data_IF_335330932124
#
_entry.id   IF_335330932124
#
_cell.length_a   1.000
_cell.length_b   1.000
_cell.length_c   1.000
_cell.angle_alpha   90.00
_cell.angle_beta   90.00
_cell.angle_gamma   90.00
#
_symmetry.space_group_name_H-M   'P 1'
#
loop_
_entity.id
_entity.type
_entity.pdbx_description
1 polymer ?
#
# COMPACT_ATOMS: atom_id res chain seq x y z
N UNK A 1 -16.59 -12.77 -2.59
CA UNK A 1 -15.61 -12.87 -3.76
C UNK A 1 -14.35 -11.99 -3.58
N UNK A 2 -13.23 -12.56 -4.27
CA UNK A 2 -11.85 -12.21 -3.88
C UNK A 2 -11.82 -11.13 -5.25
N UNK A 3 -11.73 -9.72 -5.09
CA UNK A 3 -11.11 -9.28 -6.39
C UNK A 3 -9.07 -8.95 -6.50
N UNK A 4 -9.11 -8.47 -7.54
CA UNK A 4 -7.59 -8.95 -7.66
C UNK A 4 -7.35 -7.45 -8.25
N UNK A 5 -6.45 -6.86 -7.19
CA UNK A 5 -5.76 -5.81 -7.49
C UNK A 5 -3.95 -5.43 -8.10
N UNK A 6 -4.25 -4.78 -8.92
CA UNK A 6 -2.34 -4.59 -9.50
C UNK A 6 -1.87 -3.48 -8.87
N UNK A 7 -0.64 -3.64 -8.06
CA UNK A 7 0.14 -2.73 -7.73
C UNK A 7 1.71 -2.62 -8.25
N UNK A 8 2.38 -1.11 -8.46
CA UNK A 8 3.83 -1.37 -8.41
C UNK A 8 3.78 -0.95 -6.63
N UNK A 9 4.81 -1.83 -5.90
CA UNK A 9 5.41 -0.73 -4.42
C UNK A 9 6.93 -0.28 -5.01
N UNK A 10 7.00 0.61 -3.95
CA UNK A 10 8.70 1.51 -3.85
C UNK A 10 9.60 0.10 -3.56
N UNK A 11 10.64 0.34 -4.00
CA UNK A 11 11.55 -0.68 -4.12
C UNK A 11 11.81 -0.99 -2.57
N UNK A 12 11.90 -0.05 -1.40
CA UNK A 12 11.93 0.05 -0.26
C UNK A 12 10.96 -1.07 0.60
N UNK A 13 9.76 -0.63 0.27
CA UNK A 13 8.75 -1.31 0.87
C UNK A 13 8.94 -2.93 0.48
N UNK A 14 8.96 -3.20 -1.00
CA UNK A 14 8.87 -4.31 -1.59
C UNK A 14 10.12 -4.69 -1.37
N UNK A 15 11.37 -4.37 -0.89
CA UNK A 15 12.07 -5.18 -0.15
C UNK A 15 12.33 -6.09 0.68
N UNK A 16 11.30 -5.26 2.41
CA UNK A 16 11.00 -5.87 3.29
C UNK A 16 9.94 -6.76 2.97
N UNK A 17 8.93 -6.62 2.14
CA UNK A 17 7.81 -7.72 1.94
C UNK A 17 8.62 -9.13 1.69
N UNK A 18 9.78 -8.99 0.39
CA UNK A 18 9.97 -9.90 -0.55
C UNK A 18 10.72 -10.76 0.59
N UNK A 19 11.86 -9.96 1.91
CA UNK A 19 12.49 -10.71 2.54
C UNK A 19 11.77 -11.61 3.44
N UNK A 20 10.56 -10.67 3.91
CA UNK A 20 9.53 -11.17 4.97
C UNK A 20 8.62 -12.81 4.67
N UNK A 21 8.20 -12.70 3.04
CA UNK A 21 7.72 -13.49 2.31
C UNK A 21 8.35 -15.02 1.87
N UNK A 22 9.89 -14.41 1.91
CA UNK A 22 10.69 -15.77 1.87
C UNK A 22 11.03 -16.40 3.15
N UNK A 23 11.23 -15.37 3.32
CA UNK A 23 11.35 -16.24 5.41
C UNK A 23 10.41 -17.13 6.07
N UNK A 24 9.06 -16.84 5.58
CA UNK A 24 7.61 -17.26 5.75
C UNK A 24 7.17 -18.44 4.81
N UNK A 25 8.05 -18.41 3.76
CA UNK A 25 7.97 -19.67 2.55
C UNK A 25 6.70 -19.52 1.69
N UNK A 26 6.69 -18.37 1.56
CA UNK A 26 4.92 -17.32 0.87
C UNK A 26 5.41 -16.52 -0.09
N UNK A 27 4.28 -16.36 -1.26
CA UNK A 27 4.46 -15.35 -2.35
C UNK A 27 4.39 -14.16 -1.79
N UNK A 28 5.21 -13.47 -2.30
CA UNK A 28 4.84 -11.84 -1.80
C UNK A 28 3.52 -10.90 -2.12
N UNK A 29 3.02 -11.62 -3.18
CA UNK A 29 1.59 -10.94 -3.19
C UNK A 29 0.27 -11.87 -1.99
N UNK A 30 0.67 -12.81 -1.22
CA UNK A 30 -0.09 -13.30 -0.98
C UNK A 30 -0.28 -12.67 0.85
N UNK A 31 1.77 -12.07 1.13
CA UNK A 31 2.34 -11.81 2.08
C UNK A 31 1.57 -10.39 2.41
N UNK A 32 1.23 -10.14 0.92
CA UNK A 32 0.58 -8.23 1.22
C UNK A 32 -0.81 -8.58 1.42
N UNK A 33 -1.18 -9.30 0.63
CA UNK A 33 -2.86 -9.27 0.65
C UNK A 33 -3.12 -9.96 2.37
N UNK A 34 -2.55 -10.82 2.83
CA UNK A 34 -2.56 -10.75 4.62
C UNK A 34 -2.30 -9.58 5.35
N UNK A 35 -1.25 -8.95 5.28
CA UNK A 35 -0.97 -7.57 6.00
C UNK A 35 -2.12 -6.72 5.27
N UNK A 36 -2.61 -6.52 3.97
CA UNK A 36 -3.92 -5.22 3.70
C UNK A 36 -4.88 -5.70 5.10
N UNK A 37 -5.34 -7.17 4.90
CA UNK A 37 -6.68 -7.68 5.35
C UNK A 37 -6.69 -7.33 6.65
N UNK A 38 -5.12 -7.58 7.65
CA UNK A 38 -5.17 -7.68 8.99
C UNK A 38 -5.07 -6.03 9.07
N UNK A 39 -4.95 -4.92 8.16
CA UNK A 39 -5.17 -3.36 8.37
C UNK A 39 -5.97 -3.31 7.97
N UNK A 40 -6.96 -3.50 7.03
CA UNK A 40 -8.34 -3.49 6.77
C UNK A 40 -8.99 -3.61 8.18
N UNK A 41 -8.88 -4.88 8.37
CA UNK A 41 -9.49 -5.30 9.75
C UNK A 41 -9.72 -4.37 11.13
N UNK A 42 -8.19 -3.95 11.28
CA UNK A 42 -7.72 -2.53 12.43
C UNK A 42 -8.49 -1.66 11.72
N UNK A 43 -8.71 -0.84 10.56
CA UNK A 43 -9.51 -0.14 9.93
C UNK A 43 -11.32 0.10 10.39
N UNK A 44 -11.57 -1.12 9.55
CA UNK A 44 -12.82 -1.37 10.29
C UNK A 44 -13.23 -1.25 12.02
N UNK A 45 -12.17 -1.52 12.58
CA UNK A 45 -12.40 -2.04 14.07
C UNK A 45 -12.71 -0.81 14.82
N UNK A 46 -11.64 0.48 14.55
CA UNK A 46 -11.61 1.34 14.55
C UNK A 46 -12.51 2.66 14.04
N UNK A 47 -13.26 2.17 13.37
CA UNK A 47 -13.99 3.07 12.23
C UNK A 47 -12.98 3.62 11.09
N UNK A 48 -13.46 3.48 9.88
CA UNK A 48 -12.34 4.23 8.73
C UNK A 48 -12.15 4.97 8.86
N UNK A 49 -13.23 6.41 9.02
CA UNK A 49 -12.70 7.57 9.08
C UNK A 49 -11.36 7.76 10.26
N UNK A 50 -11.69 7.40 11.44
CA UNK A 50 -10.16 7.21 12.37
C UNK A 50 -8.89 6.63 12.36
N UNK A 51 -8.80 5.84 10.96
CA UNK A 51 -7.94 4.89 10.44
C UNK A 51 -6.89 6.03 9.85
N UNK A 52 -5.67 6.07 10.57
CA UNK A 52 -5.02 7.08 10.01
C UNK A 52 -3.81 6.38 8.76
N UNK A 53 -3.34 6.74 7.77
CA UNK A 53 -2.50 6.06 6.94
C UNK A 53 -0.63 6.68 7.84
N UNK A 54 0.22 5.80 7.52
CA UNK A 54 1.31 5.86 7.75
C UNK A 54 1.37 7.13 7.12
N UNK A 55 2.30 8.43 7.82
CA UNK A 55 2.52 9.65 7.41
C UNK A 55 3.28 9.37 6.62
N UNK A 56 4.96 8.76 6.45
CA UNK A 56 6.10 8.44 5.54
C UNK A 56 5.28 7.64 4.58
N UNK A 57 4.20 7.46 4.29
CA UNK A 57 3.52 6.57 3.17
C UNK A 57 3.98 7.75 1.42
N UNK A 58 3.84 9.06 1.75
CA UNK A 58 4.41 10.11 0.57
C UNK A 58 5.83 9.67 -0.18
N UNK A 59 6.46 9.25 0.64
CA UNK A 59 8.49 8.92 0.24
C UNK A 59 8.30 7.96 -0.32
N UNK A 60 7.07 7.12 -0.12
CA UNK A 60 6.90 5.46 -0.89
C UNK A 60 5.79 5.35 -1.63
N UNK A 61 5.79 6.17 -2.45
CA UNK A 61 4.83 6.48 -3.45
C UNK A 61 5.78 6.28 -4.90
N UNK A 62 5.20 5.31 -5.96
CA UNK A 62 5.92 4.72 -7.27
C UNK A 62 5.32 6.29 -7.85
N UNK A 63 6.42 7.57 -8.38
CA UNK A 63 6.39 9.04 -8.52
C UNK A 63 6.69 8.46 -10.47
N UNK A 64 5.29 8.96 -11.31
CA UNK A 64 5.37 9.12 -12.63
C UNK A 64 5.74 10.32 -13.63
N UNK A 65 6.30 11.27 -12.90
CA UNK A 65 6.76 12.88 -13.58
C UNK A 65 8.19 13.09 -13.59
N UNK A 66 8.83 13.09 -14.31
CA UNK A 66 9.98 13.74 -14.80
C UNK A 66 11.29 12.95 -14.22
N UNK A 67 11.22 13.32 -12.67
CA UNK A 67 12.63 12.85 -12.01
C UNK A 67 12.73 11.90 -10.67
N UNK A 68 11.88 10.70 -11.11
CA UNK A 68 12.05 9.39 -10.09
C UNK A 68 11.87 8.12 -10.83
N UNK A 69 11.71 8.16 -12.06
CA UNK A 69 11.50 6.48 -12.69
C UNK A 69 12.84 5.72 -12.09
N UNK A 70 13.62 6.09 -11.36
CA UNK A 70 14.76 5.24 -11.15
C UNK A 70 14.86 4.59 -10.29
N UNK A 71 13.74 4.60 -9.33
CA UNK A 71 13.67 3.51 -7.85
C UNK A 71 12.18 3.38 -8.51
N UNK A 72 11.61 2.84 -9.62
CA UNK A 72 10.36 1.94 -9.71
C UNK A 72 10.55 1.18 -11.37
N UNK A 73 11.33 1.84 -11.73
CA UNK A 73 11.56 0.76 -13.17
C UNK A 73 11.84 -0.29 -13.03
N UNK A 74 11.34 -1.26 -13.89
CA UNK A 74 12.04 -2.59 -13.89
C UNK A 74 11.52 -3.24 -12.79
N UNK A 75 11.27 -2.65 -12.00
CA UNK A 75 9.99 -3.87 -11.05
C UNK A 75 8.50 -3.96 -11.42
N UNK A 76 8.19 -5.40 -11.21
CA UNK A 76 7.09 -6.19 -11.49
C UNK A 76 6.24 -5.64 -10.85
N UNK A 77 4.97 -5.69 -11.37
CA UNK A 77 3.74 -5.24 -10.70
C UNK A 77 3.28 -6.85 -9.86
N UNK A 78 2.71 -6.19 -8.73
CA UNK A 78 2.37 -7.28 -8.12
C UNK A 78 0.91 -7.07 -7.95
N UNK A 79 0.50 -8.84 -8.43
CA UNK A 79 -1.52 -8.82 -8.05
C UNK A 79 -1.15 -9.36 -6.57
N UNK A 80 -2.60 -8.71 -6.06
CA UNK A 80 -3.13 -9.16 -4.33
C UNK A 80 -4.40 -9.33 -4.99
N UNK A 81 -4.88 -10.04 -3.97
CA UNK A 81 -6.19 -10.48 -4.15
C UNK A 81 -7.21 -10.50 -2.55
N UNK A 82 -8.14 -9.37 -2.52
CA UNK A 82 -8.72 -9.15 -1.65
C UNK A 82 -10.04 -9.17 -1.32
N UNK A 83 -10.61 -9.69 -0.85
CA UNK A 83 -12.49 -10.34 -0.46
C UNK A 83 -12.69 -8.89 -0.48
N UNK A 84 -14.43 -8.17 -0.57
CA UNK A 84 -15.26 -7.19 -0.81
C UNK A 84 -14.84 -6.38 -0.35
N UNK A 85 -14.83 -7.02 1.48
CA UNK A 85 -15.09 -6.19 2.51
C UNK A 85 -13.79 -5.26 3.05
N UNK A 86 -12.57 -5.97 2.28
CA UNK A 86 -10.91 -5.35 2.47
C UNK A 86 -11.02 -4.15 1.17
N UNK A 87 -12.08 -4.54 0.10
CA UNK A 87 -12.04 -4.17 -1.17
C UNK A 87 -13.16 -2.71 -0.87
N UNK A 88 -13.65 -2.98 -0.01
CA UNK A 88 -14.66 -1.41 0.34
C UNK A 88 -13.85 -0.51 1.54
N UNK A 89 -13.27 -1.30 2.55
CA UNK A 89 -12.14 -0.98 3.52
C UNK A 89 -10.96 0.23 2.19
N UNK A 90 -10.74 -0.18 1.31
CA UNK A 90 -9.78 0.26 0.70
C UNK A 90 -9.96 1.62 -0.17
N UNK A 91 -11.21 1.71 -0.52
CA UNK A 91 -12.08 2.66 -1.32
C UNK A 91 -12.17 3.87 -0.53
N UNK A 92 -12.97 3.95 1.25
CA UNK A 92 -13.47 4.30 2.20
C UNK A 92 -12.11 5.31 1.87
N UNK A 93 -10.92 4.46 2.23
CA UNK A 93 -9.42 5.23 2.41
C UNK A 93 -9.49 5.83 1.45
N UNK A 94 -9.66 5.59 0.24
CA UNK A 94 -8.58 6.14 -1.15
C UNK A 94 -9.65 7.39 -1.11
N UNK A 95 -10.86 7.87 -0.47
CA UNK A 95 -11.66 8.76 -1.21
C UNK A 95 -11.47 9.71 0.14
N UNK A 96 -10.98 9.45 1.86
CA UNK A 96 -11.23 9.87 2.73
C UNK A 96 -9.46 10.81 2.39
N UNK A 97 -8.37 10.15 1.66
CA UNK A 97 -7.40 10.40 1.33
C UNK A 97 -7.24 11.16 0.08
N UNK A 98 -8.34 11.69 -0.34
CA UNK A 98 -8.26 12.70 -2.14
C UNK A 98 -7.45 11.75 -3.39
N UNK A 99 -7.55 10.16 -2.73
CA UNK A 99 -6.91 9.39 -3.91
C UNK A 99 -7.60 8.98 -5.02
N UNK A 100 -7.79 10.35 -5.47
CA UNK A 100 -9.22 10.21 -6.82
C UNK A 100 -8.27 11.35 -7.47
N UNK A 101 -8.14 10.14 -9.22
CA UNK A 101 -7.53 10.65 -10.34
C UNK A 101 -8.36 10.80 -11.42
N UNK A 102 -8.15 11.91 -12.07
CA UNK A 102 -8.86 11.55 -13.86
C UNK A 102 -8.50 10.92 -14.85
N UNK A 103 -8.66 10.04 -15.47
CA UNK A 103 -7.50 9.02 -16.68
C UNK A 103 -8.74 9.13 -17.61
N UNK A 104 -8.64 9.99 -19.16
CA UNK A 104 -9.44 9.97 -19.94
C UNK A 104 -10.73 10.49 -19.35
N UNK A 105 -10.80 11.26 -18.61
CA UNK A 105 -12.15 11.97 -18.78
C UNK A 105 -12.87 11.00 -17.45
N UNK A 106 -12.63 10.03 -16.81
CA UNK A 106 -13.28 9.51 -16.08
C UNK A 106 -12.41 9.17 -14.64
N UNK A 107 -13.29 9.64 -13.66
CA UNK A 107 -13.16 9.56 -12.45
C UNK A 107 -12.50 7.87 -11.75
N UNK A 108 -10.89 7.74 -11.71
CA UNK A 108 -10.49 6.63 -11.04
C UNK A 108 -10.02 6.60 -9.75
N UNK A 109 -10.36 5.79 -8.58
CA UNK A 109 -9.68 5.83 -7.17
C UNK A 109 -8.34 5.07 -7.36
N UNK A 110 -7.22 5.74 -6.94
CA UNK A 110 -5.88 5.38 -7.16
C UNK A 110 -5.67 4.75 -5.81
N UNK A 111 -5.09 3.16 -5.73
CA UNK A 111 -4.71 3.27 -4.12
C UNK A 111 -3.52 3.06 -3.89
N UNK A 112 -2.63 4.10 -4.58
CA UNK A 112 -0.94 4.21 -4.28
C UNK A 112 -0.49 4.54 -3.03
N UNK A 113 -0.72 5.83 -2.38
CA UNK A 113 -1.10 5.89 -1.27
C UNK A 113 -1.36 5.18 0.27
N UNK A 114 -2.90 4.69 -0.56
CA UNK A 114 -3.29 3.75 0.50
C UNK A 114 -3.06 2.53 0.69
N UNK A 115 -2.28 1.70 -0.23
CA UNK A 115 -1.70 0.38 0.12
C UNK A 115 -0.05 0.62 0.58
N UNK A 116 0.17 1.38 0.56
CA UNK A 116 1.96 1.95 1.30
C UNK A 116 1.82 2.42 2.82
N UNK A 117 0.04 3.05 2.80
CA UNK A 117 0.56 3.61 4.19
C UNK A 117 -0.54 2.60 4.72
N UNK A 118 -1.03 1.86 4.92
CA UNK A 118 -1.57 0.71 5.80
C UNK A 118 -0.63 -0.37 5.85
N UNK A 119 0.21 -0.78 4.68
CA UNK A 119 1.36 -1.52 4.98
C UNK A 119 2.23 -1.15 5.84
N UNK A 120 2.89 0.26 6.05
CA UNK A 120 3.51 0.84 6.39
C UNK A 120 3.14 0.94 8.28
N UNK A 121 2.20 1.00 8.43
CA UNK A 121 1.43 0.98 10.31
C UNK A 121 1.48 -0.95 10.60
N UNK A 122 2.45 -1.36 9.76
CA UNK A 122 2.52 -2.87 9.91
C UNK A 122 4.20 -3.01 10.83
N UNK A 123 4.42 -3.78 12.13
CA UNK A 123 5.13 -3.14 12.49
C UNK A 123 6.35 -4.39 11.71
N UNK A 124 6.64 -5.36 10.73
CA UNK A 124 7.29 -5.41 9.81
C UNK A 124 8.12 -4.13 8.86
N UNK A 125 7.83 -3.43 8.90
CA UNK A 125 8.13 -2.30 8.42
C UNK A 125 8.88 -1.14 9.13
N UNK A 126 8.79 -1.44 10.46
CA UNK A 126 9.47 -0.10 11.70
C UNK A 126 10.48 -0.18 11.21
N UNK A 127 11.94 -0.64 11.23
CA UNK A 127 12.80 0.04 10.22
C UNK A 127 12.71 0.89 9.37
N UNK A 128 12.00 0.68 8.67
CA UNK A 128 11.73 1.52 7.45
C UNK A 128 11.13 2.51 7.85
N UNK A 129 9.90 2.93 9.04
CA UNK A 129 9.52 3.75 9.55
C UNK A 129 10.12 4.76 10.27
N UNK A 130 11.16 4.12 11.17
CA UNK A 130 12.28 5.01 12.21
C UNK A 130 13.59 5.67 11.61
N UNK A 131 13.78 4.63 10.66
CA UNK A 131 14.97 5.63 9.63
C UNK A 131 14.87 7.05 8.83
N UNK A 132 13.09 7.41 9.06
CA UNK A 132 12.43 8.41 8.31
C UNK A 132 11.60 9.19 9.03
N UNK A 133 11.62 9.13 10.71
CA UNK A 133 11.51 10.08 11.20
C UNK A 133 12.39 10.95 12.19
N UNK A 134 13.67 10.41 11.93
CA UNK A 134 14.75 11.42 12.37
C UNK A 134 15.26 12.54 11.52
N UNK A 135 14.45 12.59 10.62
CA UNK A 135 15.07 13.61 9.56
C UNK A 135 13.53 14.95 9.63
N UNK A 136 13.79 15.25 10.49
CA UNK A 136 12.85 16.55 10.83
C UNK A 136 13.92 17.77 10.72
#
# INVERSE_FOLDING_TARGET
MKQRIVIRLHLAVRAVLQSEADWRGTRLGTLTSELIHEQAAKARLCGVQNYELNPVSSRYVPVTNGTKYKQTSGLEQISIYLNDEDMQTLKELALANDSVRVINGRQAITYRYVVPGMLLNDPVFTGLTEQNSTAG
#
